data_IF_458090096148
#
_entry.id   IF_458090096148
#
_cell.length_a   1.000
_cell.length_b   1.000
_cell.length_c   1.000
_cell.angle_alpha   90.00
_cell.angle_beta   90.00
_cell.angle_gamma   90.00
#
_symmetry.space_group_name_H-M   'P 1'
#
loop_
_entity.id
_entity.type
_entity.pdbx_description
1 polymer ?
#
# COMPACT_ATOMS: atom_id res chain seq x y z
N UNK A 1 -27.95 -2.88 15.35
CA UNK A 1 -26.05 -2.95 15.53
C UNK A 1 -25.90 -2.40 16.36
N UNK A 2 -25.45 -3.38 17.82
CA UNK A 2 -24.74 -2.96 18.56
C UNK A 2 -23.15 -2.34 18.07
N UNK A 3 -22.80 -1.25 19.20
CA UNK A 3 -22.01 0.27 18.79
C UNK A 3 -20.66 -1.06 18.93
N UNK A 4 -19.50 -1.60 18.40
CA UNK A 4 -18.56 -1.93 18.76
C UNK A 4 -17.26 -1.00 19.27
N UNK A 5 -17.09 -1.73 20.90
CA UNK A 5 -16.51 -1.09 21.93
C UNK A 5 -14.94 -0.67 21.19
N UNK A 6 -14.12 0.21 22.08
CA UNK A 6 -12.87 1.30 21.13
C UNK A 6 -12.07 -0.08 21.24
N UNK A 7 -11.84 -0.84 22.17
CA UNK A 7 -11.21 -2.31 22.25
C UNK A 7 -11.33 -2.77 20.97
N UNK A 8 -12.50 -3.23 20.78
CA UNK A 8 -13.04 -4.18 19.69
C UNK A 8 -12.53 -3.15 17.96
N UNK A 9 -13.05 -2.41 18.22
CA UNK A 9 -12.38 -1.51 16.94
C UNK A 9 -10.79 -1.19 16.48
N UNK A 10 -10.31 -1.61 18.03
CA UNK A 10 -8.48 -1.22 17.85
C UNK A 10 -8.05 -2.81 17.45
N UNK A 11 -8.76 -3.88 17.83
CA UNK A 11 -8.43 -4.98 17.29
C UNK A 11 -8.99 -5.06 15.81
N UNK A 12 -9.63 -5.00 15.37
CA UNK A 12 -10.42 -5.17 14.04
C UNK A 12 -9.32 -4.21 13.05
N UNK A 13 -8.73 -2.95 13.35
CA UNK A 13 -8.29 -2.33 12.70
C UNK A 13 -6.31 -2.51 13.26
N UNK A 14 -6.05 -3.55 13.70
CA UNK A 14 -4.64 -3.77 13.83
C UNK A 14 -4.05 -3.78 12.39
N UNK A 15 -3.11 -3.45 12.16
CA UNK A 15 -2.06 -4.11 10.98
C UNK A 15 -1.28 -4.44 11.73
N UNK A 16 -1.08 -5.85 10.93
CA UNK A 16 0.11 -6.43 10.35
C UNK A 16 1.46 -5.48 10.37
N UNK A 17 2.53 -5.97 12.09
CA UNK A 17 3.65 -4.81 11.72
C UNK A 17 4.49 -4.65 10.07
N UNK A 18 4.56 -5.92 9.78
CA UNK A 18 5.07 -5.39 8.62
C UNK A 18 4.73 -5.11 7.05
N UNK A 19 3.66 -5.23 7.03
CA UNK A 19 2.59 -4.48 6.30
C UNK A 19 2.36 -3.16 6.63
N UNK A 20 2.16 -2.70 8.01
CA UNK A 20 1.54 -1.10 8.52
C UNK A 20 3.32 -0.54 8.22
N UNK A 21 4.60 -0.79 7.76
CA UNK A 21 5.51 -0.14 7.86
C UNK A 21 5.72 0.07 6.04
N UNK A 22 5.33 -1.24 5.37
CA UNK A 22 5.74 -0.82 4.26
C UNK A 22 5.00 0.25 3.13
N UNK A 23 5.72 0.42 2.12
CA UNK A 23 5.49 2.06 1.74
C UNK A 23 4.54 1.81 0.57
N UNK A 24 3.58 2.44 0.15
CA UNK A 24 2.89 1.94 -1.21
C UNK A 24 3.27 1.80 -2.49
N UNK A 25 4.66 2.61 -2.36
CA UNK A 25 5.21 2.08 -3.70
C UNK A 25 5.98 0.55 -3.89
N UNK A 26 6.26 0.70 -2.34
CA UNK A 26 6.44 -1.23 -2.54
C UNK A 26 5.55 -2.26 -2.55
N UNK A 27 4.59 -1.89 -1.58
CA UNK A 27 3.06 -2.77 -2.43
C UNK A 27 3.23 -2.87 -3.77
N UNK A 28 3.60 -1.73 -4.32
CA UNK A 28 3.60 -2.04 -6.18
C UNK A 28 4.18 -2.53 -6.53
N UNK A 29 5.57 -2.82 -6.43
CA UNK A 29 6.79 -3.20 -6.90
C UNK A 29 6.34 -5.11 -6.28
N UNK A 30 5.80 -5.26 -5.66
CA UNK A 30 5.41 -6.85 -4.45
C UNK A 30 3.96 -6.89 -5.48
N UNK A 31 3.92 -6.66 -6.26
CA UNK A 31 2.43 -6.53 -6.93
C UNK A 31 0.90 -6.59 -6.27
N UNK A 32 1.22 -5.78 -4.61
CA UNK A 32 0.04 -6.53 -3.98
C UNK A 32 -1.31 -4.92 -4.64
N UNK A 33 -2.34 -5.72 -4.27
CA UNK A 33 -3.81 -5.03 -4.15
C UNK A 33 -3.76 -4.53 -2.90
N UNK A 34 -4.39 -3.28 -2.47
CA UNK A 34 -4.92 -2.91 -1.04
C UNK A 34 -6.23 -2.77 -0.84
N UNK A 35 -7.09 -3.51 -0.42
CA UNK A 35 -7.80 -3.87 0.00
C UNK A 35 -8.69 -2.96 1.24
N UNK A 36 -9.26 -2.01 1.29
CA UNK A 36 -9.42 -1.11 2.78
C UNK A 36 -11.41 -1.67 2.70
N UNK A 37 -12.19 -1.48 3.64
CA UNK A 37 -13.18 -1.89 4.35
C UNK A 37 -13.32 -0.70 5.13
N UNK A 38 -15.14 -0.30 5.05
CA UNK A 38 -15.34 1.01 6.35
C UNK A 38 -16.26 -0.15 7.44
N UNK A 39 -15.97 0.17 8.63
CA UNK A 39 -16.29 0.00 10.45
C UNK A 39 -18.03 0.17 9.88
N UNK A 40 -17.91 1.09 9.77
CA UNK A 40 -19.39 1.98 10.38
C UNK A 40 -20.14 1.39 9.02
N UNK A 41 -20.55 1.33 7.53
CA UNK A 41 -21.00 1.30 6.54
C UNK A 41 -20.77 0.35 5.92
N UNK A 42 -19.74 -0.49 5.59
CA UNK A 42 -19.06 -1.75 5.32
C UNK A 42 -18.89 -1.56 3.82
N UNK A 43 -18.79 -0.25 3.12
CA UNK A 43 -18.07 -0.31 1.79
C UNK A 43 -16.95 -1.02 1.83
N UNK A 44 -16.34 -1.04 0.65
CA UNK A 44 -15.27 -1.84 0.31
C UNK A 44 -15.12 -0.70 -0.97
N UNK A 45 -13.17 -0.55 -1.19
CA UNK A 45 -12.43 -0.28 -1.95
C UNK A 45 -11.27 -1.12 -2.23
N UNK A 46 -10.81 -1.57 -3.37
CA UNK A 46 -9.28 -2.15 -3.67
C UNK A 46 -8.46 -1.02 -4.82
N UNK A 47 -7.26 -0.75 -4.05
CA UNK A 47 -6.29 0.11 -5.08
C UNK A 47 -5.56 -0.87 -5.51
N UNK A 48 -5.84 -1.37 -6.84
CA UNK A 48 -4.82 -1.78 -7.96
C UNK A 48 -4.01 -0.92 -8.36
N UNK A 49 -2.66 -1.18 -9.13
CA UNK A 49 -2.07 -0.35 -9.89
C UNK A 49 -2.24 1.19 -10.03
N UNK A 50 -3.36 0.71 -11.03
CA UNK A 50 -4.03 2.03 -11.77
C UNK A 50 -4.41 3.06 -10.89
N UNK A 51 -5.25 2.48 -9.76
CA UNK A 51 -5.15 3.48 -8.89
C UNK A 51 -4.32 4.28 -7.77
N UNK A 52 -3.29 3.03 -7.40
CA UNK A 52 -1.90 3.32 -6.84
C UNK A 52 -0.93 4.38 -7.82
N UNK A 53 -0.89 4.93 -8.96
CA UNK A 53 -0.32 5.45 -9.87
C UNK A 53 -1.40 6.23 -10.33
N UNK A 54 -2.12 6.60 -10.28
CA UNK A 54 -3.48 7.62 -10.66
C UNK A 54 -3.99 8.29 -9.15
N UNK A 55 -4.89 8.22 -9.01
CA UNK A 55 -5.23 8.90 -7.76
C UNK A 55 -5.20 8.95 -6.51
N UNK A 56 -3.63 7.78 -6.04
CA UNK A 56 -3.00 7.55 -4.95
C UNK A 56 -1.88 7.61 -5.01
N UNK A 57 -1.49 8.65 -6.35
CA UNK A 57 0.04 9.08 -6.10
C UNK A 57 0.97 9.40 -5.22
N UNK A 58 0.25 10.31 -4.87
CA UNK A 58 0.35 11.59 -3.58
C UNK A 58 0.94 10.65 -2.45
N UNK A 59 0.43 9.40 -2.64
CA UNK A 59 0.94 8.48 -1.28
C UNK A 59 1.67 7.52 -1.44
N UNK A 60 2.58 7.30 -2.68
CA UNK A 60 3.56 6.68 -2.80
C UNK A 60 4.42 6.13 -2.01
N UNK A 61 5.02 7.44 -1.31
CA UNK A 61 6.05 7.53 -0.49
C UNK A 61 5.83 7.19 0.92
N UNK A 62 3.80 7.00 1.36
CA UNK A 62 3.55 6.70 2.49
C UNK A 62 3.61 5.56 2.74
N UNK A 63 3.37 5.51 4.27
CA UNK A 63 3.48 4.06 4.80
C UNK A 63 1.64 3.39 4.69
N UNK A 64 1.77 1.99 4.75
CA UNK A 64 0.24 1.84 5.36
C UNK A 64 -0.41 2.20 6.52
N UNK A 65 0.28 2.58 7.35
CA UNK A 65 0.18 2.96 8.61
C UNK A 65 -0.20 4.36 8.79
N UNK A 66 0.02 5.27 7.75
CA UNK A 66 -0.12 6.51 7.25
C UNK A 66 -1.18 6.77 6.37
N UNK A 67 -1.38 5.59 5.41
CA UNK A 67 -2.34 5.36 4.49
C UNK A 67 -3.83 5.18 5.19
N UNK A 68 -3.70 4.78 6.16
CA UNK A 68 -4.88 3.91 7.23
C UNK A 68 -5.55 5.08 7.96
N UNK A 69 -4.73 6.32 8.56
CA UNK A 69 -5.18 7.38 9.23
C UNK A 69 -6.25 8.53 7.90
N UNK A 70 -5.57 8.08 6.82
CA UNK A 70 -5.76 9.24 5.95
C UNK A 70 -6.74 9.22 5.12
N UNK A 71 -7.04 7.79 4.87
CA UNK A 71 -8.14 6.93 3.56
C UNK A 71 -9.99 7.57 3.98
N UNK A 72 -10.63 8.44 3.36
CA UNK A 72 -11.93 8.30 3.56
C UNK A 72 -12.69 7.45 2.73
N UNK A 73 -13.78 7.20 3.83
CA UNK A 73 -15.06 6.01 3.25
C UNK A 73 -16.15 7.34 2.01
N UNK A 74 -15.91 6.69 0.87
CA UNK A 74 -16.59 7.57 -0.12
C UNK A 74 -18.22 7.33 -0.27
N UNK A 75 -18.56 6.36 0.56
CA UNK A 75 -20.21 6.09 1.42
C UNK A 75 -20.51 7.03 2.45
N UNK A 76 -19.60 7.08 3.66
CA UNK A 76 -19.91 7.86 4.70
C UNK A 76 -19.47 8.96 5.11
N UNK A 77 -18.33 9.21 4.49
CA UNK A 77 -17.00 10.04 4.76
C UNK A 77 -15.87 9.51 5.96
N UNK A 78 -16.69 9.16 6.70
CA UNK A 78 -16.06 8.50 7.78
C UNK A 78 -14.37 7.75 7.23
N UNK A 79 -13.79 7.08 8.35
CA UNK A 79 -12.55 6.05 7.87
C UNK A 79 -12.67 5.05 7.21
N UNK A 80 -11.48 4.40 6.48
CA UNK A 80 -11.32 2.96 6.02
C UNK A 80 -10.32 2.33 6.48
N UNK A 81 -10.65 2.46 8.50
CA UNK A 81 -9.33 1.73 9.27
C UNK A 81 -8.62 0.03 8.67
N UNK A 82 -9.70 -0.65 8.38
CA UNK A 82 -9.64 -1.81 8.15
C UNK A 82 -8.90 -1.93 6.31
N UNK A 83 -7.87 -2.56 6.72
CA UNK A 83 -6.71 -2.48 5.64
C UNK A 83 -5.77 -3.90 5.55
N UNK A 84 -6.64 -4.13 3.79
CA UNK A 84 -5.19 -5.82 3.66
C UNK A 84 -4.47 -5.55 3.00
N UNK A 85 -3.42 -6.06 2.62
CA UNK A 85 -2.63 -6.79 1.37
C UNK A 85 -3.78 -8.06 0.44
N UNK A 86 -4.12 -7.73 -0.58
CA UNK A 86 -4.47 -8.83 -1.46
C UNK A 86 -3.76 -9.31 -2.45
N UNK A 87 -3.05 -10.75 -2.37
CA UNK A 87 -2.58 -10.78 -3.60
C UNK A 87 -0.86 -10.50 -3.42
N UNK A 88 0.05 -10.45 -4.40
CA UNK A 88 0.96 -9.91 -4.25
C UNK A 88 2.19 -10.98 -3.98
N UNK A 89 3.65 -10.71 -4.00
CA UNK A 89 4.70 -12.01 -3.46
C UNK A 89 5.46 -10.92 -2.01
N UNK A 90 5.82 -11.38 -1.01
CA UNK A 90 6.18 -10.67 0.16
C UNK A 90 7.42 -11.00 0.34
N UNK A 91 8.12 -11.70 -0.47
CA UNK A 91 9.74 -12.19 -0.30
C UNK A 91 9.96 -13.12 -1.70
N UNK A 92 10.29 -11.86 -3.11
CA UNK A 92 9.78 -12.48 -4.25
C UNK A 92 11.51 -13.18 -4.90
N UNK A 93 12.30 -13.15 -3.91
CA UNK A 93 13.40 -13.77 -3.98
C UNK A 93 14.02 -14.00 -5.77
N UNK A 94 14.99 -14.56 -6.49
CA UNK A 94 15.31 -14.32 -8.22
C UNK A 94 14.28 -13.13 -8.73
N UNK A 95 12.96 -12.91 -8.57
CA UNK A 95 12.71 -12.37 -9.43
C UNK A 95 12.08 -11.17 -8.39
N UNK A 96 12.91 -10.43 -7.47
CA UNK A 96 13.06 -9.24 -6.79
C UNK A 96 13.75 -8.31 -8.07
N UNK A 97 14.38 -8.26 -8.66
CA UNK A 97 15.10 -7.45 -9.35
C UNK A 97 14.06 -7.21 -10.74
N UNK A 98 13.64 -8.01 -11.22
CA UNK A 98 12.32 -7.85 -12.37
C UNK A 98 11.32 -6.80 -12.04
N UNK A 99 10.92 -7.53 -10.54
CA UNK A 99 9.90 -6.60 -9.85
C UNK A 99 10.05 -5.17 -9.77
N UNK A 100 11.38 -4.60 -9.79
CA UNK A 100 12.22 -3.61 -9.30
C UNK A 100 11.86 -2.75 -10.45
N UNK A 101 12.23 -3.28 -11.55
CA UNK A 101 12.46 -3.18 -12.78
C UNK A 101 11.22 -2.73 -13.57
N UNK A 102 10.44 -3.53 -13.53
CA UNK A 102 9.14 -3.40 -13.62
C UNK A 102 8.17 -2.01 -13.21
N UNK A 103 8.69 -2.25 -11.46
CA UNK A 103 8.15 -0.53 -11.36
C UNK A 103 8.45 0.81 -11.38
N UNK A 104 9.85 0.28 -11.45
CA UNK A 104 10.19 1.84 -12.43
C UNK A 104 9.91 1.76 -13.59
N UNK A 105 9.64 1.16 -14.51
CA UNK A 105 8.82 1.38 -15.59
C UNK A 105 7.67 1.84 -15.80
N UNK A 106 7.06 1.31 -14.50
CA UNK A 106 5.20 1.66 -14.41
C UNK A 106 5.40 3.39 -13.76
N UNK A 107 6.74 3.79 -12.81
CA UNK A 107 6.30 4.94 -12.26
C UNK A 107 6.84 5.73 -13.39
N UNK A 108 8.00 5.99 -14.27
CA UNK A 108 7.88 6.43 -15.07
C UNK A 108 7.27 6.54 -16.42
N UNK A 109 6.55 5.38 -16.73
CA UNK A 109 5.42 5.47 -17.72
C UNK A 109 3.79 6.45 -17.25
N UNK A 110 3.93 6.45 -15.69
CA UNK A 110 2.74 7.47 -14.69
C UNK A 110 3.46 8.48 -14.85
N UNK A 111 4.67 9.33 -15.55
CA UNK A 111 5.15 10.15 -15.09
C UNK A 111 6.01 10.85 -13.87
N UNK A 112 6.40 9.73 -13.28
CA UNK A 112 6.85 10.17 -11.74
C UNK A 112 8.59 9.76 -11.91
N UNK A 113 8.80 10.01 -11.31
CA UNK A 113 10.47 10.08 -11.40
C UNK A 113 10.84 8.95 -10.24
N UNK A 114 11.18 7.67 -10.60
CA UNK A 114 11.62 6.54 -9.43
C UNK A 114 12.55 7.31 -8.49
N UNK A 115 13.52 7.85 -8.87
CA UNK A 115 14.58 7.79 -7.86
C UNK A 115 14.03 9.11 -6.30
N UNK A 116 12.78 9.48 -6.74
CA UNK A 116 11.72 10.26 -5.44
C UNK A 116 11.24 8.94 -4.59
N UNK A 117 11.30 7.76 -4.99
CA UNK A 117 11.06 6.57 -3.74
C UNK A 117 12.07 5.34 -3.57
N UNK A 118 13.48 5.41 -3.98
CA UNK A 118 14.34 4.81 -3.51
C UNK A 118 14.90 3.79 -4.78
N UNK A 119 14.43 4.56 -6.09
CA UNK A 119 15.12 3.70 -7.11
C UNK A 119 15.96 3.98 -7.48
N UNK A 120 16.82 4.76 -6.94
CA UNK A 120 18.45 5.65 -7.91
C UNK A 120 19.59 4.22 -7.67
N UNK A 121 20.42 4.61 -8.23
CA UNK A 121 21.02 4.15 -7.94
C UNK A 121 21.52 3.83 -6.89
N UNK A 122 22.37 2.30 -6.87
CA UNK A 122 22.55 1.10 -5.93
C UNK A 122 24.02 1.15 -6.14
N UNK A 123 24.85 1.30 -4.83
CA UNK A 123 26.04 0.73 -4.94
C UNK A 123 26.07 -0.24 -4.98
N UNK A 124 27.12 -1.20 -6.00
CA UNK A 124 26.86 -3.38 -6.03
C UNK A 124 27.40 -3.51 -4.70
N UNK A 125 26.55 -4.45 -4.15
CA UNK A 125 26.48 -5.12 -3.19
C UNK A 125 27.86 -5.36 -2.97
N UNK A 126 29.09 -5.08 -2.01
CA UNK A 126 30.01 -5.70 -1.76
C UNK A 126 29.77 -7.55 -1.60
N UNK A 127 29.63 -8.29 -2.42
CA UNK A 127 30.11 -9.49 -1.51
C UNK A 127 31.03 -9.63 -0.55
N UNK A 128 30.67 -10.06 0.33
CA UNK A 128 31.63 -10.44 1.63
C UNK A 128 31.65 -12.24 1.15
#
# INVERSE_FOLDING_TARGET
MPELSDQQRRKLTALDPRFAQLRLVEALERKMEIHFACLDCRTTRTWRRDVMLGRARVLLGATMAQIQQRTPCPRCGRRMPMMTAIGGVWDPGDLSEQFRWEAITALSEAGLNPSDYGYGWRPPSRTA
#
